data_IF_700336900883
#
_entry.id   IF_700336900883
#
_cell.length_a   1.000
_cell.length_b   1.000
_cell.length_c   1.000
_cell.angle_alpha   90.00
_cell.angle_beta   90.00
_cell.angle_gamma   90.00
#
_symmetry.space_group_name_H-M   'P 1'
#
loop_
_entity.id
_entity.type
_entity.pdbx_description
1 polymer ?
#
# COMPACT_ATOMS: atom_id res chain seq x y z
N UNK A 1 46.19 27.15 -17.81
CA UNK A 1 45.85 26.51 -18.86
C UNK A 1 44.54 26.18 -18.98
N UNK A 2 44.20 26.21 -20.38
CA UNK A 2 42.85 26.17 -21.23
C UNK A 2 42.46 24.63 -21.35
N UNK A 3 41.28 24.42 -20.68
CA UNK A 3 40.51 23.34 -21.53
C UNK A 3 39.24 23.93 -21.81
N UNK A 4 38.96 23.80 -23.05
CA UNK A 4 37.66 24.44 -23.60
C UNK A 4 37.19 22.90 -24.26
N UNK A 5 35.93 22.61 -23.51
CA UNK A 5 34.66 21.68 -24.83
C UNK A 5 33.39 21.54 -24.42
N UNK A 6 33.03 22.80 -25.16
CA UNK A 6 31.20 22.51 -25.12
C UNK A 6 30.92 21.75 -25.63
N UNK A 7 30.28 20.54 -25.49
CA UNK A 7 29.08 19.82 -26.08
C UNK A 7 27.76 19.45 -25.51
N UNK A 8 27.23 20.77 -26.45
CA UNK A 8 25.53 20.22 -26.60
C UNK A 8 25.05 20.01 -27.90
N UNK A 9 24.23 19.25 -28.53
CA UNK A 9 23.03 19.11 -28.23
C UNK A 9 22.46 17.69 -28.61
N UNK A 10 21.68 17.11 -27.70
CA UNK A 10 21.50 15.56 -27.65
C UNK A 10 20.59 15.08 -28.89
N UNK A 11 20.37 13.88 -29.28
CA UNK A 11 18.86 13.28 -28.85
C UNK A 11 18.66 13.03 -28.38
N UNK A 12 16.88 13.01 -27.71
CA UNK A 12 16.95 13.14 -26.61
C UNK A 12 16.19 11.35 -26.61
N UNK A 13 16.73 10.86 -25.26
CA UNK A 13 15.92 9.34 -24.91
C UNK A 13 14.81 9.32 -24.73
N UNK A 14 14.37 9.71 -25.54
CA UNK A 14 12.57 8.93 -25.62
C UNK A 14 11.97 8.14 -25.11
N UNK A 15 12.37 8.02 -23.75
CA UNK A 15 11.75 7.03 -22.79
C UNK A 15 10.17 7.77 -22.49
N UNK A 16 9.21 6.93 -24.00
CA UNK A 16 7.78 7.75 -23.27
C UNK A 16 7.24 7.34 -22.34
N UNK A 17 7.20 8.66 -21.33
CA UNK A 17 6.31 8.84 -20.26
C UNK A 17 4.64 7.75 -20.80
N UNK A 18 4.60 7.33 -19.82
CA UNK A 18 3.04 6.40 -20.18
C UNK A 18 2.21 7.99 -19.14
N UNK A 19 1.87 8.90 -20.12
CA UNK A 19 0.88 9.92 -19.81
C UNK A 19 -0.76 8.88 -20.16
N UNK A 20 -0.40 7.77 -19.44
CA UNK A 20 -2.04 7.20 -19.28
C UNK A 20 -2.50 8.30 -18.71
N UNK A 21 -3.60 9.07 -18.83
CA UNK A 21 -4.53 9.65 -17.41
C UNK A 21 -5.20 8.40 -17.40
N UNK A 22 -5.07 7.74 -15.76
CA UNK A 22 -5.64 6.89 -15.31
C UNK A 22 -7.22 8.26 -14.71
N UNK A 23 -7.46 7.70 -15.87
CA UNK A 23 -9.51 7.30 -15.67
C UNK A 23 -9.74 6.32 -15.38
N UNK A 24 -9.70 6.07 -14.06
CA UNK A 24 -10.27 4.93 -13.14
C UNK A 24 -11.85 5.34 -12.89
N UNK A 25 -12.79 5.02 -13.62
CA UNK A 25 -14.10 5.26 -13.23
C UNK A 25 -14.12 4.94 -11.42
N UNK A 26 -14.30 6.71 -11.26
CA UNK A 26 -14.67 6.24 -9.67
C UNK A 26 -16.20 5.29 -9.35
N UNK A 27 -16.23 4.41 -9.90
CA UNK A 27 -17.41 3.01 -9.68
C UNK A 27 -17.22 2.37 -7.90
N UNK A 28 -16.66 3.38 -6.92
CA UNK A 28 -16.88 3.12 -5.90
C UNK A 28 -18.22 2.95 -4.90
N UNK A 29 -19.48 3.35 -5.43
CA UNK A 29 -20.63 3.45 -4.93
C UNK A 29 -21.87 3.63 -5.67
N UNK A 30 -22.24 3.06 -7.17
CA UNK A 30 -22.84 2.84 -7.72
C UNK A 30 -23.43 1.20 -7.48
N UNK A 31 -23.65 1.20 -6.11
CA UNK A 31 -24.93 -0.20 -5.77
C UNK A 31 -26.13 -0.29 -6.77
N UNK A 32 -25.67 -0.64 -8.12
CA UNK A 32 -27.35 -1.03 -9.27
C UNK A 32 -27.17 -2.41 -8.83
N UNK A 33 -28.46 -2.57 -8.14
CA UNK A 33 -28.54 -4.31 -8.59
C UNK A 33 -29.01 -4.59 -9.91
N UNK A 34 -28.32 -5.61 -10.40
CA UNK A 34 -28.25 -6.00 -11.79
C UNK A 34 -28.90 -7.42 -11.31
N UNK A 35 -30.39 -8.01 -11.87
CA UNK A 35 -30.52 -9.18 -11.50
C UNK A 35 -29.71 -9.60 -13.04
N UNK A 36 -29.15 -10.59 -13.02
CA UNK A 36 -28.32 -11.35 -14.29
C UNK A 36 -28.57 -13.11 -14.16
N UNK A 37 -29.04 -13.61 -15.00
CA UNK A 37 -29.11 -15.00 -15.51
C UNK A 37 -28.00 -15.78 -15.60
N UNK A 38 -26.98 -15.27 -15.60
CA UNK A 38 -25.96 -15.67 -16.67
C UNK A 38 -24.64 -16.10 -15.28
N UNK A 39 -25.01 -17.08 -14.39
CA UNK A 39 -23.99 -17.12 -12.66
C UNK A 39 -23.40 -18.39 -13.76
N UNK A 40 -22.23 -18.37 -13.31
CA UNK A 40 -22.24 -20.47 -13.45
C UNK A 40 -22.17 -21.25 -12.88
N UNK A 41 -22.96 -22.10 -12.58
CA UNK A 41 -23.48 -23.33 -11.75
C UNK A 41 -22.48 -23.96 -11.08
N UNK A 42 -21.01 -23.86 -11.06
CA UNK A 42 -20.27 -24.34 -9.90
C UNK A 42 -20.36 -23.27 -8.93
N UNK A 43 -21.01 -22.12 -8.50
CA UNK A 43 -21.68 -21.66 -7.39
C UNK A 43 -22.81 -21.97 -6.50
N UNK A 44 -23.64 -23.41 -7.19
CA UNK A 44 -24.95 -23.14 -7.51
C UNK A 44 -24.83 -24.62 -6.24
N UNK A 45 -23.91 -25.85 -6.47
CA UNK A 45 -23.79 -26.86 -5.88
C UNK A 45 -23.37 -26.67 -4.43
N UNK A 46 -22.96 -26.01 -3.89
CA UNK A 46 -22.60 -26.43 -2.24
C UNK A 46 -23.85 -26.32 -1.23
N UNK A 47 -24.65 -27.25 -0.72
CA UNK A 47 -25.73 -27.39 -0.02
C UNK A 47 -25.10 -26.56 1.08
N UNK A 48 -24.88 -25.14 1.71
CA UNK A 48 -24.65 -24.48 2.72
C UNK A 48 -25.48 -24.85 3.57
N UNK A 49 -25.36 -25.73 4.50
CA UNK A 49 -26.12 -26.18 5.76
C UNK A 49 -26.87 -24.47 6.31
N UNK A 50 -28.22 -24.93 6.42
CA UNK A 50 -28.83 -23.14 7.19
C UNK A 50 -28.52 -22.77 8.13
N UNK A 51 -27.86 -23.26 8.72
CA UNK A 51 -26.83 -22.63 10.41
C UNK A 51 -26.25 -21.81 9.50
N UNK A 52 -25.30 -22.45 8.51
CA UNK A 52 -24.34 -21.29 8.20
C UNK A 52 -24.72 -20.20 7.08
N UNK A 53 -25.79 -20.26 6.47
CA UNK A 53 -26.75 -19.15 6.00
C UNK A 53 -27.11 -17.99 7.29
N UNK A 54 -27.94 -18.25 8.27
CA UNK A 54 -28.07 -17.62 9.48
C UNK A 54 -27.03 -17.06 9.81
N UNK A 55 -26.11 -17.00 10.09
CA UNK A 55 -24.90 -17.13 10.74
C UNK A 55 -24.34 -15.85 10.06
N UNK A 56 -24.06 -16.22 8.59
CA UNK A 56 -23.96 -15.49 8.03
C UNK A 56 -24.84 -13.78 7.71
N UNK A 57 -25.96 -14.19 7.40
CA UNK A 57 -26.90 -13.39 7.39
C UNK A 57 -26.66 -12.19 8.98
N UNK A 58 -26.27 -13.09 10.31
CA UNK A 58 -26.05 -12.31 11.27
C UNK A 58 -24.94 -11.58 11.34
N UNK A 59 -23.76 -12.02 10.88
CA UNK A 59 -22.42 -11.34 10.23
C UNK A 59 -22.43 -10.09 9.34
N UNK A 60 -22.77 -10.42 8.30
CA UNK A 60 -23.68 -9.18 7.16
C UNK A 60 -24.47 -8.11 7.91
N UNK A 61 -25.13 -8.11 8.65
CA UNK A 61 -26.03 -7.57 9.39
C UNK A 61 -25.22 -6.90 10.78
N UNK A 62 -24.45 -7.57 11.24
CA UNK A 62 -23.47 -6.65 11.87
C UNK A 62 -22.61 -5.29 11.44
N UNK A 63 -23.12 -4.24 12.28
CA UNK A 63 -22.24 -3.19 11.72
C UNK A 63 -20.75 -3.34 12.51
N UNK A 64 -19.81 -3.40 10.95
CA UNK A 64 -18.21 -4.09 11.78
C UNK A 64 -17.83 -2.41 11.76
N UNK A 65 -17.13 -2.44 12.50
CA UNK A 65 -16.86 -1.06 13.28
C UNK A 65 -15.28 -0.98 12.08
N UNK A 66 -15.63 0.16 11.56
CA UNK A 66 -14.38 0.68 10.71
C UNK A 66 -13.28 1.57 11.38
N UNK A 67 -12.21 1.20 11.30
CA UNK A 67 -11.25 2.29 11.69
C UNK A 67 -10.75 3.14 10.17
N UNK A 68 -11.31 4.34 10.73
CA UNK A 68 -10.65 5.23 9.52
C UNK A 68 -9.58 5.90 9.95
N UNK A 69 -8.46 5.54 8.68
CA UNK A 69 -7.28 6.35 8.93
C UNK A 69 -7.51 7.19 8.13
N UNK A 70 -6.59 8.68 8.42
CA UNK A 70 -6.66 9.62 7.83
C UNK A 70 -6.05 9.22 6.56
N UNK A 71 -6.05 10.35 5.64
CA UNK A 71 -5.54 10.40 4.60
C UNK A 71 -4.22 10.59 4.47
N UNK A 72 -2.71 10.03 3.98
CA UNK A 72 -1.61 10.82 4.31
C UNK A 72 -1.45 12.05 3.93
N UNK A 73 -0.72 12.85 4.53
CA UNK A 73 0.12 14.59 4.08
C UNK A 73 0.97 14.29 2.94
N UNK A 74 1.06 15.34 1.95
CA UNK A 74 2.05 15.20 1.40
C UNK A 74 3.17 15.51 1.74
N UNK A 75 4.26 15.08 1.22
CA UNK A 75 5.75 15.25 2.19
C UNK A 75 6.23 16.49 2.44
N UNK A 76 5.79 17.57 1.58
CA UNK A 76 6.10 19.00 2.04
C UNK A 76 6.00 19.72 3.30
N UNK A 77 4.82 18.66 4.13
CA UNK A 77 3.99 18.74 5.16
C UNK A 77 4.06 17.94 6.31
N UNK A 78 4.79 18.29 7.81
CA UNK A 78 4.72 17.59 8.43
C UNK A 78 3.34 18.05 10.00
N UNK A 79 2.64 16.51 10.10
CA UNK A 79 2.11 16.89 11.73
C UNK A 79 2.13 15.69 12.25
N UNK A 80 2.07 15.78 13.63
CA UNK A 80 2.23 14.86 14.61
C UNK A 80 1.56 13.52 14.48
N UNK A 81 -0.20 13.57 14.24
CA UNK A 81 -0.73 12.28 13.81
C UNK A 81 -0.86 11.65 12.35
N UNK A 82 -0.13 12.46 11.32
CA UNK A 82 0.54 11.59 10.65
C UNK A 82 2.19 10.82 10.42
N UNK A 83 2.70 11.75 11.11
CA UNK A 83 3.79 10.98 11.75
C UNK A 83 3.50 9.77 12.48
N UNK A 84 2.51 9.62 13.28
CA UNK A 84 1.92 8.61 14.19
C UNK A 84 1.40 7.27 13.39
N UNK A 85 0.61 7.65 12.34
CA UNK A 85 0.09 6.63 11.27
C UNK A 85 0.92 6.33 10.50
N UNK A 86 1.87 7.35 9.25
CA UNK A 86 2.53 7.18 8.21
C UNK A 86 4.16 7.20 8.65
N UNK A 87 4.90 6.25 8.90
CA UNK A 87 6.45 6.29 8.74
C UNK A 87 6.82 6.86 7.60
N UNK A 88 7.88 7.77 7.91
CA UNK A 88 8.94 8.38 6.91
C UNK A 88 9.62 6.97 6.22
N UNK A 89 9.69 7.09 4.85
CA UNK A 89 10.33 6.33 4.08
C UNK A 89 11.79 5.90 4.43
N UNK A 90 12.28 6.78 4.55
CA UNK A 90 14.03 6.49 5.31
C UNK A 90 13.56 5.27 6.29
N UNK A 91 12.77 6.27 7.51
CA UNK A 91 12.94 5.20 8.73
C UNK A 91 12.62 3.74 8.56
N UNK A 92 11.55 3.27 7.30
CA UNK A 92 10.64 2.19 7.31
C UNK A 92 12.12 1.43 6.55
N UNK A 93 12.91 1.78 5.37
CA UNK A 93 13.87 0.98 5.05
C UNK A 93 14.79 0.64 6.06
N UNK A 94 15.29 1.50 7.32
CA UNK A 94 15.82 0.65 8.41
C UNK A 94 15.50 -0.18 8.98
N UNK A 95 14.06 0.35 9.11
CA UNK A 95 13.37 -1.50 9.36
C UNK A 95 13.13 -2.56 9.02
N UNK A 96 13.65 -2.38 7.51
CA UNK A 96 13.21 -3.44 6.61
C UNK A 96 14.58 -4.10 7.06
N UNK A 97 16.16 -3.24 6.90
CA UNK A 97 17.43 -4.10 6.98
C UNK A 97 17.32 -4.17 8.26
N UNK A 98 16.94 -3.61 9.78
CA UNK A 98 16.69 -4.52 10.86
C UNK A 98 16.25 -6.11 10.75
N UNK A 99 15.22 -6.03 9.99
CA UNK A 99 14.39 -7.53 9.96
C UNK A 99 15.38 -8.01 9.18
N UNK A 100 16.08 -7.77 8.16
CA UNK A 100 16.84 -8.85 7.31
C UNK A 100 18.04 -8.85 8.23
N UNK A 101 18.38 -8.63 9.03
CA UNK A 101 19.55 -8.91 9.71
C UNK A 101 19.05 -9.69 10.66
N UNK A 102 17.77 -9.64 11.40
CA UNK A 102 17.53 -10.25 12.62
C UNK A 102 16.93 -11.83 11.62
N UNK A 103 16.67 -11.81 10.47
CA UNK A 103 16.13 -13.16 10.03
C UNK A 103 17.12 -14.20 10.29
N UNK A 104 16.72 -15.41 10.51
CA UNK A 104 17.84 -16.51 11.01
C UNK A 104 19.25 -15.96 11.38
N UNK A 105 18.71 -14.79 12.80
CA UNK A 105 20.23 -14.30 13.43
C UNK A 105 21.43 -13.89 12.82
N UNK A 106 21.33 -13.77 11.28
CA UNK A 106 22.61 -13.62 10.75
C UNK A 106 23.53 -12.62 10.92
N UNK A 107 23.18 -11.12 11.76
CA UNK A 107 23.43 -10.44 11.86
C UNK A 107 23.19 -9.64 13.17
N UNK A 108 22.84 -9.94 14.49
CA UNK A 108 22.62 -9.24 15.53
C UNK A 108 23.06 -7.77 15.79
N UNK A 109 24.48 -7.80 15.77
CA UNK A 109 24.87 -6.64 16.14
C UNK A 109 24.79 -5.27 15.54
N UNK A 110 24.86 -5.88 14.15
CA UNK A 110 24.25 -4.56 13.22
C UNK A 110 22.88 -3.92 13.28
N UNK A 111 21.72 -5.31 13.80
CA UNK A 111 20.49 -4.73 13.73
C UNK A 111 20.50 -3.66 15.21
N UNK A 112 21.56 -3.92 16.12
CA UNK A 112 21.11 -3.25 17.48
C UNK A 112 21.48 -2.28 17.09
N UNK A 113 22.59 -2.13 16.32
CA UNK A 113 23.42 -0.46 15.92
C UNK A 113 22.06 0.10 15.39
N UNK A 114 21.62 -0.12 14.22
CA UNK A 114 20.56 0.80 14.09
C UNK A 114 19.00 0.85 14.38
N UNK A 115 18.71 -0.14 15.44
CA UNK A 115 17.97 0.40 16.54
C UNK A 115 18.18 1.09 17.18
N UNK A 116 19.22 1.49 17.86
CA UNK A 116 20.03 2.73 18.77
C UNK A 116 19.77 3.98 18.10
N UNK A 117 20.04 3.59 16.97
CA UNK A 117 19.78 5.15 15.76
C UNK A 117 18.95 5.60 16.01
N UNK A 118 17.41 4.55 15.31
CA UNK A 118 16.73 5.28 15.68
C UNK A 118 15.97 5.40 16.55
N UNK A 119 16.61 4.74 18.04
CA UNK A 119 16.18 5.52 19.29
C UNK A 119 16.33 6.99 19.38
N UNK A 120 17.63 7.62 18.54
CA UNK A 120 18.19 8.97 18.53
C UNK A 120 17.41 9.68 17.95
N UNK A 121 16.81 9.49 16.87
CA UNK A 121 16.24 10.37 16.04
C UNK A 121 14.94 10.94 16.24
#
# INVERSE_FOLDING_TARGET
LSYSRQRLSRPARLYSTPTKTANAPVTAFAQVPLPHPDYPSLLAQREVPANHLVAMNGFLKRRTPYTILPTPLPDDRASALNSFYFTDSPTQDQLAVMDACLHNLYDVPRAKQIFEQLRTT
#
